data_IF_330000816879
#
_entry.id   IF_330000816879
#
_cell.length_a   1.000
_cell.length_b   1.000
_cell.length_c   1.000
_cell.angle_alpha   90.00
_cell.angle_beta   90.00
_cell.angle_gamma   90.00
#
_symmetry.space_group_name_H-M   'P 1'
#
loop_
_entity.id
_entity.type
_entity.pdbx_description
1 polymer ?
#
# COMPACT_ATOMS: atom_id res chain seq x y z
N UNK A 1 -35.10 -5.41 -1.81
CA UNK A 1 -35.71 -6.95 -2.13
C UNK A 1 -36.04 -7.19 -3.48
N UNK A 2 -35.58 -8.24 -4.14
CA UNK A 2 -36.00 -8.81 -4.92
C UNK A 2 -36.96 -9.52 -5.60
N UNK A 3 -38.18 -9.57 -5.81
CA UNK A 3 -39.44 -9.92 -6.20
C UNK A 3 -39.11 -10.68 -7.26
N UNK A 4 -39.34 -11.91 -7.20
CA UNK A 4 -39.11 -13.73 -8.21
C UNK A 4 -40.30 -13.71 -9.15
N UNK A 5 -41.50 -12.91 -8.79
CA UNK A 5 -43.12 -13.20 -9.35
C UNK A 5 -43.57 -14.53 -9.24
N UNK A 6 -43.10 -15.58 -8.47
CA UNK A 6 -43.51 -16.39 -7.91
C UNK A 6 -44.12 -16.29 -6.56
N UNK A 7 -45.05 -16.12 -5.97
CA UNK A 7 -45.43 -16.62 -4.90
C UNK A 7 -45.30 -17.59 -4.03
N UNK A 8 -44.41 -18.77 -4.15
CA UNK A 8 -44.45 -20.05 -3.24
C UNK A 8 -42.64 -19.39 -2.70
N UNK A 9 -41.81 -18.76 -3.27
CA UNK A 9 -40.51 -18.12 -2.84
C UNK A 9 -40.69 -17.05 -2.40
N UNK A 10 -39.98 -17.18 -0.77
CA UNK A 10 -39.73 -15.83 -0.21
C UNK A 10 -38.94 -15.15 -1.25
N UNK A 11 -39.29 -13.51 -0.67
CA UNK A 11 -38.83 -12.35 -0.98
C UNK A 11 -37.02 -12.20 -0.66
N UNK A 12 -36.49 -12.06 -1.61
CA UNK A 12 -35.13 -12.60 -1.08
C UNK A 12 -34.12 -10.74 -0.89
N UNK A 13 -33.66 -10.60 -0.27
CA UNK A 13 -32.91 -9.53 -0.14
C UNK A 13 -31.86 -9.03 -1.45
N UNK A 14 -31.87 -8.25 -1.82
CA UNK A 14 -31.45 -7.77 -2.91
C UNK A 14 -29.53 -7.67 -2.79
N UNK A 15 -29.25 -8.19 -3.42
CA UNK A 15 -27.12 -8.39 -2.63
C UNK A 15 -27.31 -7.01 -3.23
N UNK A 16 -26.82 -6.12 -2.31
CA UNK A 16 -26.47 -4.58 -3.01
C UNK A 16 -24.39 -4.57 -2.41
N UNK A 17 -24.15 -5.63 -2.63
CA UNK A 17 -22.90 -5.73 -2.52
C UNK A 17 -22.19 -4.96 -3.60
N UNK A 18 -21.60 -3.58 -3.69
CA UNK A 18 -21.10 -3.37 -4.82
C UNK A 18 -19.25 -3.73 -4.37
N UNK A 19 -18.78 -4.67 -5.39
CA UNK A 19 -17.54 -4.59 -6.31
C UNK A 19 -16.92 -3.27 -5.92
N UNK A 20 -17.03 -2.43 -5.11
CA UNK A 20 -16.47 -1.09 -5.13
C UNK A 20 -14.98 -1.08 -4.72
N UNK A 21 -14.29 -0.61 -5.19
CA UNK A 21 -12.56 -1.06 -5.07
C UNK A 21 -12.54 0.25 -4.14
N UNK A 22 -12.92 1.23 -3.41
CA UNK A 22 -12.43 2.53 -2.99
C UNK A 22 -12.07 1.76 -1.11
N UNK A 23 -11.64 0.41 -1.54
CA UNK A 23 -11.33 -0.07 0.12
C UNK A 23 -9.94 -1.19 0.10
N UNK A 24 -9.09 -1.09 0.76
CA UNK A 24 -8.15 -2.08 0.98
C UNK A 24 -8.46 -3.26 1.84
N UNK A 25 -9.25 -3.34 2.69
CA UNK A 25 -9.97 -4.18 2.97
C UNK A 25 -12.16 -4.22 2.96
N UNK A 26 -12.16 -4.19 2.00
CA UNK A 26 -13.91 -4.02 2.05
C UNK A 26 -14.96 -5.22 2.50
N UNK A 27 -15.90 -4.39 2.98
CA UNK A 27 -16.58 -5.29 3.37
C UNK A 27 -17.96 -5.71 1.70
N UNK A 28 -18.03 -6.90 1.45
CA UNK A 28 -18.91 -7.20 -0.23
C UNK A 28 -19.86 -7.79 -0.15
N UNK A 29 -20.76 -7.58 1.71
CA UNK A 29 -22.44 -8.18 1.60
C UNK A 29 -21.99 -8.85 2.92
N UNK A 30 -21.87 -10.17 2.37
CA UNK A 30 -21.38 -11.50 2.83
C UNK A 30 -19.88 -11.96 3.31
N UNK A 31 -18.67 -11.31 3.00
CA UNK A 31 -17.48 -11.46 3.39
C UNK A 31 -17.00 -9.96 3.55
N UNK A 32 -15.06 -10.24 3.97
CA UNK A 32 -14.16 -9.51 3.70
C UNK A 32 -13.22 -9.64 2.69
N UNK A 33 -13.16 -8.52 1.84
CA UNK A 33 -11.93 -8.85 0.78
C UNK A 33 -10.71 -8.03 1.24
N UNK A 34 -9.58 -8.93 1.05
CA UNK A 34 -8.23 -7.99 1.31
C UNK A 34 -7.79 -7.85 0.18
N UNK A 35 -7.04 -6.56 -0.13
CA UNK A 35 -6.51 -6.09 -1.74
C UNK A 35 -5.32 -5.68 -1.32
N UNK A 36 -4.70 -5.62 -0.15
CA UNK A 36 -3.49 -5.08 -0.48
C UNK A 36 -2.04 -5.47 -0.73
N UNK A 37 -2.13 -7.13 -0.84
CA UNK A 37 -0.89 -8.13 -1.35
C UNK A 37 -0.44 -7.48 -2.65
N UNK A 38 0.59 -7.40 -2.99
CA UNK A 38 1.48 -6.94 -4.04
C UNK A 38 1.66 -8.33 -4.74
N UNK A 39 1.52 -8.28 -6.55
CA UNK A 39 1.57 -9.38 -7.25
C UNK A 39 2.94 -9.99 -6.59
N UNK A 40 3.97 -9.83 -6.43
CA UNK A 40 5.40 -10.92 -5.87
C UNK A 40 5.17 -10.83 -4.63
N UNK A 41 4.20 -10.78 -3.71
CA UNK A 41 3.88 -11.37 -2.49
C UNK A 41 2.90 -12.59 -2.01
N UNK A 42 4.05 -13.03 -1.35
CA UNK A 42 2.79 -14.44 -0.47
C UNK A 42 1.59 -13.71 0.18
N UNK A 43 0.40 -14.12 -0.15
CA UNK A 43 -0.75 -13.75 1.10
C UNK A 43 -0.82 -14.21 2.10
N UNK A 44 0.47 -15.32 2.01
CA UNK A 44 0.30 -16.33 4.04
C UNK A 44 1.10 -15.12 5.17
N UNK A 45 1.55 -14.24 4.81
CA UNK A 45 1.57 -13.69 6.48
C UNK A 45 0.26 -12.70 6.31
N UNK A 46 -0.47 -12.14 5.46
CA UNK A 46 -1.43 -11.66 5.37
C UNK A 46 -2.90 -12.58 6.26
N UNK A 47 -2.54 -13.68 5.75
CA UNK A 47 -3.81 -14.35 6.11
C UNK A 47 -3.37 -15.00 7.52
N UNK A 48 -2.25 -15.52 8.05
CA UNK A 48 -1.39 -15.77 9.04
C UNK A 48 -1.77 -14.50 10.56
N UNK A 49 -1.90 -13.48 9.89
CA UNK A 49 -2.04 -12.00 10.52
C UNK A 49 -3.55 -11.89 10.73
N UNK A 50 -4.21 -11.85 9.69
CA UNK A 50 -5.60 -11.88 9.72
C UNK A 50 -6.57 -13.04 10.51
N UNK A 51 -6.21 -14.35 10.10
CA UNK A 51 -6.71 -15.56 11.13
C UNK A 51 -6.29 -15.35 12.18
N UNK A 52 -5.27 -15.12 12.82
CA UNK A 52 -5.22 -14.46 14.70
C UNK A 52 -5.66 -13.86 15.03
N UNK A 53 -5.48 -12.76 14.59
CA UNK A 53 -6.87 -11.26 15.06
C UNK A 53 -8.07 -11.63 15.20
N UNK A 54 -9.01 -12.65 14.06
CA UNK A 54 -10.04 -13.09 14.16
C UNK A 54 -10.18 -13.80 15.12
N UNK A 55 -9.28 -15.42 15.20
CA UNK A 55 -9.20 -15.94 16.38
C UNK A 55 -9.40 -15.55 18.03
N UNK A 56 -8.28 -14.47 18.19
CA UNK A 56 -8.60 -13.62 19.29
C UNK A 56 -9.74 -12.77 19.61
N UNK A 57 -10.52 -11.87 18.49
CA UNK A 57 -11.85 -11.75 18.88
C UNK A 57 -13.21 -12.66 19.05
N UNK A 58 -12.95 -14.30 18.53
CA UNK A 58 -13.77 -15.07 19.14
C UNK A 58 -13.57 -15.77 20.20
N UNK A 59 -12.12 -15.56 20.80
CA UNK A 59 -11.80 -16.21 21.90
C UNK A 59 -12.53 -15.31 23.11
N UNK A 60 -12.15 -13.98 22.67
CA UNK A 60 -13.25 -12.74 23.85
C UNK A 60 -14.43 -13.01 23.68
N UNK A 61 -15.03 -12.80 22.37
CA UNK A 61 -16.68 -13.45 22.73
C UNK A 61 -16.81 -14.73 23.37
N UNK A 62 -15.85 -15.41 23.08
CA UNK A 62 -16.73 -17.12 23.80
C UNK A 62 -16.33 -16.77 25.35
N UNK A 63 -15.36 -16.28 25.74
CA UNK A 63 -14.95 -15.87 27.00
C UNK A 63 -16.20 -15.03 27.91
N UNK A 64 -17.30 -14.46 27.24
CA UNK A 64 -18.22 -13.72 27.31
C UNK A 64 -19.41 -14.60 27.72
N UNK A 65 -19.90 -15.27 26.22
CA UNK A 65 -20.98 -16.12 25.72
C UNK A 65 -21.12 -17.18 26.62
N UNK A 66 -20.11 -17.59 26.88
CA UNK A 66 -20.04 -18.50 28.21
C UNK A 66 -20.30 -18.82 29.71
N UNK A 67 -20.43 -17.32 29.92
CA UNK A 67 -20.56 -17.16 31.35
C UNK A 67 -22.40 -17.16 31.29
N UNK A 68 -23.06 -16.58 30.24
CA UNK A 68 -24.32 -16.00 30.26
C UNK A 68 -24.94 -16.74 30.22
N UNK A 69 -26.26 -16.38 31.67
CA UNK A 69 -27.37 -17.09 31.98
C UNK A 69 -28.55 -17.09 30.45
N UNK A 70 -28.25 -15.91 29.54
CA UNK A 70 -29.19 -15.84 28.49
C UNK A 70 -28.58 -15.70 27.40
N UNK A 71 -27.85 -16.82 26.23
CA UNK A 71 -26.86 -16.44 25.13
C UNK A 71 -27.51 -15.54 24.18
N UNK A 72 -29.23 -15.79 23.88
CA UNK A 72 -29.60 -15.04 22.89
C UNK A 72 -29.39 -12.98 22.95
N UNK A 73 -29.68 -13.16 24.55
CA UNK A 73 -29.67 -12.35 25.15
C UNK A 73 -28.20 -11.51 24.99
N UNK A 74 -26.76 -12.31 25.21
CA UNK A 74 -25.90 -11.42 25.78
C UNK A 74 -25.20 -11.37 24.05
N UNK A 75 -25.79 -12.34 23.11
CA UNK A 75 -25.37 -12.10 21.97
C UNK A 75 -25.14 -10.66 21.26
N UNK A 76 -26.63 -10.25 21.48
CA UNK A 76 -27.34 -9.40 21.21
C UNK A 76 -26.76 -7.95 21.53
N UNK A 77 -26.47 -7.96 22.94
CA UNK A 77 -25.80 -6.99 23.99
C UNK A 77 -23.93 -6.81 23.18
N UNK A 78 -23.73 -8.27 22.78
CA UNK A 78 -22.05 -7.90 22.49
C UNK A 78 -21.99 -7.32 21.20
N UNK A 79 -22.74 -7.73 20.45
CA UNK A 79 -23.27 -7.14 19.09
C UNK A 79 -23.02 -5.77 18.81
N UNK A 80 -23.73 -5.12 20.13
CA UNK A 80 -24.05 -4.12 20.39
C UNK A 80 -22.86 -3.12 20.83
N UNK A 81 -22.51 -3.30 21.64
CA UNK A 81 -21.23 -3.10 22.18
C UNK A 81 -20.29 -3.19 21.19
N UNK A 82 -19.81 -3.85 20.46
CA UNK A 82 -19.22 -3.82 19.51
C UNK A 82 -19.03 -2.76 18.76
N UNK A 83 -20.21 -2.64 18.50
CA UNK A 83 -20.90 -1.64 17.13
C UNK A 83 -20.37 -0.39 17.50
N UNK A 84 -20.46 0.06 18.94
CA UNK A 84 -20.91 1.15 19.55
C UNK A 84 -19.01 1.41 19.99
N UNK A 85 -18.20 0.43 20.67
CA UNK A 85 -16.99 0.62 20.52
C UNK A 85 -16.01 0.63 19.45
N UNK A 86 -16.43 -0.12 18.74
CA UNK A 86 -15.39 -0.19 17.27
C UNK A 86 -15.98 0.96 16.26
N UNK A 87 -17.19 1.50 16.23
CA UNK A 87 -17.63 2.81 15.40
C UNK A 87 -16.56 3.64 14.23
N UNK A 88 -15.29 4.21 15.36
CA UNK A 88 -14.35 4.65 14.58
C UNK A 88 -13.95 4.62 13.54
N UNK A 89 -14.07 2.94 13.49
CA UNK A 89 -13.33 1.74 12.18
C UNK A 89 -14.25 1.74 10.78
N UNK A 90 -16.11 2.36 10.88
CA UNK A 90 -17.31 2.29 9.84
C UNK A 90 -16.65 3.37 9.26
N UNK A 91 -16.78 3.25 7.67
CA UNK A 91 -15.95 4.69 6.88
C UNK A 91 -17.30 4.11 5.64
N UNK A 92 -17.87 4.87 5.31
CA UNK A 92 -18.81 4.54 3.79
C UNK A 92 -18.48 5.67 3.30
N UNK A 93 -17.58 5.42 2.32
CA UNK A 93 -16.96 6.16 1.42
C UNK A 93 -16.37 5.77 0.25
N UNK A 94 -15.18 6.83 0.19
CA UNK A 94 -13.92 6.18 -0.89
C UNK A 94 -12.55 6.56 0.15
N UNK A 95 -12.20 5.17 0.67
CA UNK A 95 -11.43 4.48 1.03
C UNK A 95 -9.67 5.02 0.75
N UNK A 96 -9.67 5.39 -0.70
CA UNK A 96 -8.71 5.71 -0.94
C UNK A 96 -8.25 7.11 -1.21
N UNK A 97 -9.30 7.72 -0.52
CA UNK A 97 -9.07 9.58 -0.56
C UNK A 97 -8.29 10.45 0.28
N UNK A 98 -7.75 11.71 -0.11
CA UNK A 98 -7.00 12.63 1.14
C UNK A 98 -7.72 12.58 2.71
N UNK A 99 -9.26 12.82 1.77
CA UNK A 99 -9.97 13.28 3.25
C UNK A 99 -10.48 11.95 4.01
N UNK A 100 -10.18 10.99 3.63
CA UNK A 100 -10.27 9.94 4.21
C UNK A 100 -8.96 9.83 4.92
N UNK A 101 -7.57 9.78 4.50
CA UNK A 101 -6.69 9.76 5.32
C UNK A 101 -6.81 10.75 6.50
N UNK A 102 -7.60 11.81 6.05
CA UNK A 102 -7.38 12.81 7.41
C UNK A 102 -8.37 12.30 8.57
N UNK A 103 -9.18 12.03 7.71
CA UNK A 103 -10.74 11.40 9.07
C UNK A 103 -9.88 10.34 9.77
N UNK A 104 -9.39 9.17 9.26
CA UNK A 104 -8.90 8.43 9.75
C UNK A 104 -7.96 8.84 11.00
N UNK A 105 -7.12 9.51 10.68
CA UNK A 105 -5.74 10.29 11.54
C UNK A 105 -6.46 11.02 13.43
N UNK A 106 -7.63 11.72 12.85
CA UNK A 106 -8.62 12.78 13.26
C UNK A 106 -9.59 11.29 14.29
N UNK A 107 -9.73 9.98 13.75
CA UNK A 107 -9.98 8.80 14.51
C UNK A 107 -8.87 8.31 15.55
N UNK A 108 -7.85 8.63 15.33
CA UNK A 108 -6.88 8.00 15.97
C UNK A 108 -6.58 6.31 15.36
N UNK A 109 -6.80 6.75 14.06
CA UNK A 109 -6.62 4.65 13.50
C UNK A 109 -5.22 5.46 12.80
N UNK A 110 -4.30 4.39 13.12
CA UNK A 110 -2.88 4.42 12.46
C UNK A 110 -2.85 4.45 10.96
N UNK A 111 -2.30 4.45 10.30
CA UNK A 111 -1.44 5.24 8.94
C UNK A 111 0.16 4.77 8.71
N UNK A 112 0.51 3.70 8.93
CA UNK A 112 2.09 3.09 8.26
C UNK A 112 2.19 3.55 7.09
N UNK A 113 2.93 4.14 6.65
CA UNK A 113 3.61 4.35 5.35
C UNK A 113 4.67 3.90 4.90
N UNK A 114 5.13 3.57 5.54
CA UNK A 114 7.03 2.60 5.19
C UNK A 114 6.85 1.15 5.77
N UNK A 115 7.38 0.28 5.24
CA UNK A 115 7.78 -1.31 5.48
C UNK A 115 8.44 -1.28 6.80
N UNK A 116 9.37 -0.36 6.61
CA UNK A 116 10.51 -0.24 8.12
C UNK A 116 9.72 0.10 9.24
N UNK A 117 8.74 1.38 9.07
CA UNK A 117 7.60 2.01 10.55
C UNK A 117 7.05 0.75 10.75
N UNK A 118 6.28 -0.50 9.58
CA UNK A 118 5.46 -1.39 10.27
C UNK A 118 6.18 -2.60 10.66
N UNK A 119 7.26 -2.99 10.34
CA UNK A 119 7.94 -3.95 10.82
C UNK A 119 7.95 -4.25 12.09
N UNK A 120 8.42 -3.09 13.56
CA UNK A 120 8.09 -3.35 14.73
C UNK A 120 7.24 -3.59 15.20
N UNK A 121 5.75 -3.40 14.39
CA UNK A 121 4.41 -4.19 15.18
C UNK A 121 4.66 -5.70 15.08
N UNK A 122 5.59 -6.44 14.43
CA UNK A 122 5.48 -8.08 14.87
C UNK A 122 5.65 -8.01 16.28
N UNK A 123 6.92 -7.64 16.86
CA UNK A 123 7.35 -7.55 18.44
C UNK A 123 6.59 -6.40 19.13
N UNK A 124 5.72 -6.03 18.54
CA UNK A 124 4.84 -5.27 19.40
C UNK A 124 4.51 -6.27 20.68
N UNK A 125 4.38 -5.98 21.90
CA UNK A 125 3.85 -7.02 22.92
C UNK A 125 2.28 -7.48 22.67
N UNK A 126 1.43 -6.65 22.19
CA UNK A 126 -0.10 -7.58 22.03
C UNK A 126 0.29 -8.21 21.17
N UNK A 127 0.93 -8.03 19.99
CA UNK A 127 1.19 -8.99 19.03
C UNK A 127 1.30 -10.11 19.15
N UNK A 128 2.62 -10.28 19.89
CA UNK A 128 3.66 -10.90 20.78
C UNK A 128 2.59 -12.42 21.66
N UNK A 129 1.50 -11.51 22.20
CA UNK A 129 0.68 -12.38 23.12
C UNK A 129 -0.12 -12.85 22.43
N UNK A 130 -1.28 -12.47 21.72
CA UNK A 130 -1.74 -12.83 20.58
C UNK A 130 -0.89 -14.08 20.15
N UNK A 131 0.25 -14.11 19.28
CA UNK A 131 0.41 -15.20 18.69
C UNK A 131 0.74 -16.47 19.22
N UNK A 132 2.00 -16.00 20.55
CA UNK A 132 1.54 -17.01 21.37
C UNK A 132 0.41 -17.59 22.04
N UNK A 133 -0.34 -17.21 22.62
CA UNK A 133 -1.83 -17.48 23.07
C UNK A 133 -2.47 -18.19 22.37
N UNK A 134 -2.25 -18.37 20.99
CA UNK A 134 -2.60 -19.53 19.94
C UNK A 134 -1.62 -20.29 19.06
N UNK A 135 -0.36 -20.49 19.88
CA UNK A 135 0.67 -21.14 19.39
C UNK A 135 1.05 -21.14 17.97
N UNK A 136 0.75 -19.91 17.42
CA UNK A 136 1.63 -19.85 15.77
C UNK A 136 2.74 -19.28 15.70
N UNK A 137 3.35 -18.73 16.65
CA UNK A 137 4.34 -17.95 16.40
C UNK A 137 4.86 -17.95 18.10
N UNK A 138 6.21 -18.58 18.39
CA UNK A 138 6.68 -17.85 19.23
C UNK A 138 7.39 -16.24 19.50
N UNK A 139 7.44 -15.24 20.57
CA UNK A 139 8.36 -14.65 20.24
C UNK A 139 10.19 -14.19 19.82
N UNK A 140 10.81 -15.43 19.77
CA UNK A 140 11.98 -15.46 18.75
C UNK A 140 11.79 -15.86 17.78
N UNK A 141 10.72 -16.32 17.09
CA UNK A 141 10.64 -16.78 15.78
C UNK A 141 9.58 -14.99 14.82
N UNK A 142 8.59 -14.91 16.30
CA UNK A 142 8.74 -13.08 15.38
C UNK A 142 9.72 -12.43 15.22
N UNK A 143 10.45 -12.24 16.19
CA UNK A 143 11.94 -11.34 16.10
C UNK A 143 12.41 -12.16 14.87
N UNK A 144 12.64 -12.62 14.96
CA UNK A 144 13.66 -13.55 13.62
C UNK A 144 12.95 -13.28 12.21
N UNK A 145 11.53 -13.33 12.24
CA UNK A 145 10.97 -12.34 11.49
C UNK A 145 11.34 -11.36 10.99
N UNK A 146 11.00 -10.43 11.81
CA UNK A 146 11.44 -9.12 11.70
C UNK A 146 12.46 -8.58 10.99
N UNK A 147 13.64 -9.09 11.75
CA UNK A 147 14.86 -8.84 11.00
C UNK A 147 15.04 -9.53 9.53
N UNK A 148 14.43 -10.68 9.45
CA UNK A 148 14.33 -10.94 7.63
C UNK A 148 13.96 -10.14 7.12
N UNK A 149 12.21 -9.67 7.33
CA UNK A 149 11.82 -8.28 6.95
C UNK A 149 12.57 -7.13 6.43
N UNK A 150 13.51 -6.61 7.90
CA UNK A 150 14.38 -5.61 7.34
C UNK A 150 15.79 -5.65 6.32
N UNK A 151 16.22 -6.89 6.73
CA UNK A 151 16.92 -7.60 5.22
C UNK A 151 16.57 -7.65 3.98
N UNK A 152 15.19 -8.21 3.90
CA UNK A 152 14.64 -8.01 2.64
C UNK A 152 14.55 -6.74 1.78
N UNK A 153 13.46 -6.11 2.67
CA UNK A 153 13.74 -4.68 2.39
C UNK A 153 14.70 -3.92 2.11
N UNK A 154 15.68 -4.09 2.89
CA UNK A 154 17.62 -3.16 2.17
C UNK A 154 17.82 -3.83 1.36
N UNK A 155 17.94 -5.07 0.53
CA UNK A 155 18.31 -5.80 -0.15
C UNK A 155 17.57 -5.06 -1.38
N UNK A 156 16.23 -5.50 -1.28
CA UNK A 156 15.16 -4.99 -2.22
C UNK A 156 15.61 -3.44 -2.79
N UNK A 157 15.61 -2.42 -1.84
CA UNK A 157 15.73 -1.25 -2.61
C UNK A 157 17.69 -1.22 -2.74
N UNK A 158 18.36 -1.36 -2.62
CA UNK A 158 19.42 -1.68 -2.90
C UNK A 158 19.75 -2.35 -4.97
N UNK A 159 18.71 -3.32 -4.57
CA UNK A 159 18.64 -3.84 -6.25
C UNK A 159 17.95 -2.99 -6.95
N UNK A 160 16.98 -2.21 -6.77
CA UNK A 160 16.06 -1.01 -7.39
C UNK A 160 16.68 0.05 -7.69
N UNK A 161 17.85 0.35 -6.31
CA UNK A 161 18.66 1.30 -6.56
C UNK A 161 19.65 1.27 -7.70
N UNK A 162 20.35 -0.05 -7.74
CA UNK A 162 21.70 -0.08 -8.65
C UNK A 162 20.89 -0.07 -10.14
N UNK A 163 19.68 -0.81 -10.35
CA UNK A 163 18.87 -1.14 -11.38
C UNK A 163 18.45 0.29 -11.92
N UNK A 164 17.86 0.98 -11.03
CA UNK A 164 17.80 2.69 -11.76
C UNK A 164 19.12 3.45 -12.15
N UNK A 165 20.11 2.82 -11.44
CA UNK A 165 20.90 3.92 -11.63
C UNK A 165 22.07 3.22 -13.04
N UNK A 166 21.75 1.99 -13.58
CA UNK A 166 22.12 1.79 -14.61
C UNK A 166 21.30 1.66 -15.84
N UNK A 167 20.32 1.84 -15.64
CA UNK A 167 19.29 1.92 -16.72
C UNK A 167 19.12 3.50 -17.05
N UNK A 168 18.97 4.87 -15.83
CA UNK A 168 19.31 6.07 -15.98
C UNK A 168 20.68 6.47 -16.79
N UNK A 169 21.86 6.07 -16.28
CA UNK A 169 23.06 6.35 -16.64
C UNK A 169 23.77 5.98 -18.48
N UNK A 170 23.03 4.39 -18.77
CA UNK A 170 23.24 3.56 -19.91
C UNK A 170 22.11 4.11 -21.18
N UNK A 171 21.09 4.29 -20.65
CA UNK A 171 19.74 3.97 -21.35
C UNK A 171 19.08 5.30 -21.28
N UNK A 172 18.68 5.73 -20.47
CA UNK A 172 18.02 7.13 -20.40
C UNK A 172 18.67 8.52 -21.13
N UNK A 173 19.78 8.45 -20.54
CA UNK A 173 20.25 9.98 -20.02
C UNK A 173 20.84 10.37 -21.93
N UNK A 174 21.64 9.03 -22.36
CA UNK A 174 21.79 8.88 -23.50
C UNK A 174 20.92 9.09 -24.90
N UNK A 175 19.66 8.59 -24.32
CA UNK A 175 18.45 8.89 -25.35
C UNK A 175 17.97 10.25 -25.79
N UNK A 176 18.28 10.98 -24.33
CA UNK A 176 17.58 11.73 -23.87
C UNK A 176 19.16 13.14 -24.90
N UNK A 177 20.02 13.15 -24.50
CA UNK A 177 21.14 13.43 -25.26
C UNK A 177 21.23 13.46 -26.67
N UNK A 178 20.62 12.52 -27.25
CA UNK A 178 20.17 12.14 -28.16
C UNK A 178 18.71 13.05 -29.19
N UNK A 179 18.20 12.86 -28.69
CA UNK A 179 16.57 13.88 -28.84
C UNK A 179 17.31 15.41 -28.74
N UNK A 180 17.63 15.88 -26.95
CA UNK A 180 18.22 17.40 -27.89
C UNK A 180 19.12 17.71 -28.95
N UNK A 181 20.14 16.70 -28.59
CA UNK A 181 21.21 17.34 -30.17
C UNK A 181 20.00 17.12 -31.60
N UNK A 182 18.91 16.39 -31.84
CA UNK A 182 17.68 16.03 -32.43
C UNK A 182 17.48 17.60 -33.11
N UNK A 183 16.90 18.12 -31.74
CA UNK A 183 16.14 19.70 -31.88
C UNK A 183 16.98 20.38 -31.95
N UNK A 184 18.03 20.58 -31.44
CA UNK A 184 19.01 21.76 -31.55
C UNK A 184 19.53 21.56 -33.15
N UNK A 185 19.92 20.49 -34.03
CA UNK A 185 20.18 20.28 -35.72
C UNK A 185 18.77 20.83 -36.06
N UNK A 186 17.36 20.32 -35.65
CA UNK A 186 16.28 21.10 -36.07
C UNK A 186 16.17 22.38 -36.01
N UNK A 187 16.66 23.04 -35.03
CA UNK A 187 16.70 24.51 -34.56
C UNK A 187 17.38 24.91 -35.79
N UNK A 188 18.25 24.93 -36.20
CA UNK A 188 19.70 25.14 -36.94
C UNK A 188 19.77 25.21 -38.42
N UNK A 189 18.79 23.99 -38.81
CA UNK A 189 18.47 23.78 -40.11
C UNK A 189 17.44 24.83 -40.61
N UNK A 190 16.08 24.57 -39.82
CA UNK A 190 15.34 25.14 -40.37
C UNK A 190 15.63 27.10 -40.62
N UNK A 191 16.49 27.36 -39.51
CA UNK A 191 16.62 29.01 -39.80
C UNK A 191 17.68 29.17 -40.56
N UNK A 192 19.00 28.03 -41.18
CA UNK A 192 19.76 28.16 -42.02
C UNK A 192 18.85 28.20 -43.24
N UNK A 193 17.28 27.41 -43.35
CA UNK A 193 16.87 27.36 -44.94
C UNK A 193 16.11 28.43 -44.79
N UNK A 194 15.31 28.84 -43.84
CA UNK A 194 14.81 30.16 -44.12
C UNK A 194 14.67 31.15 -43.11
N UNK A 195 15.37 32.03 -43.16
CA UNK A 195 15.72 32.82 -41.94
C UNK A 195 14.83 33.27 -40.58
N UNK A 196 13.62 33.50 -41.24
CA UNK A 196 12.31 34.33 -40.31
C UNK A 196 11.48 33.07 -40.08
N UNK A 197 12.13 31.87 -40.36
CA UNK A 197 10.70 30.53 -40.04
C UNK A 197 10.71 30.67 -38.25
N UNK A 198 9.33 30.38 -38.35
CA UNK A 198 9.04 29.99 -36.54
C UNK A 198 10.00 28.59 -36.12
N UNK A 199 10.33 28.66 -35.13
CA UNK A 199 10.87 27.34 -34.34
C UNK A 199 10.76 27.50 -32.97
N UNK A 200 9.64 27.95 -32.45
CA UNK A 200 9.39 28.55 -31.10
C UNK A 200 9.10 26.99 -30.61
N UNK A 201 8.58 25.91 -31.04
CA UNK A 201 7.85 24.88 -30.60
C UNK A 201 9.40 23.68 -30.37
N UNK A 202 10.23 24.15 -31.17
CA UNK A 202 11.38 23.26 -31.25
C UNK A 202 12.54 23.46 -30.17
N UNK A 203 12.28 25.09 -30.28
CA UNK A 203 13.15 25.65 -29.19
C UNK A 203 12.64 25.31 -27.66
N UNK A 204 11.58 25.88 -27.60
CA UNK A 204 10.69 25.43 -26.09
C UNK A 204 10.91 24.20 -25.67
N UNK A 205 10.88 22.73 -26.83
CA UNK A 205 11.10 21.30 -26.16
C UNK A 205 12.95 21.30 -26.00
N UNK A 206 13.34 21.97 -27.21
CA UNK A 206 14.94 22.04 -26.74
C UNK A 206 15.45 22.39 -25.02
N UNK A 207 14.46 23.55 -24.54
CA UNK A 207 14.93 24.29 -23.18
C UNK A 207 14.10 23.63 -22.14
N UNK A 208 13.81 23.05 -21.97
CA UNK A 208 12.39 22.52 -21.20
C UNK A 208 13.49 20.60 -21.14
N UNK A 209 13.87 20.19 -22.04
CA UNK A 209 14.33 18.64 -22.32
C UNK A 209 15.53 19.19 -21.37
N UNK A 210 16.48 20.06 -21.90
CA UNK A 210 17.73 20.60 -21.30
C UNK A 210 17.24 20.79 -20.10
N UNK A 211 16.99 21.36 -19.22
CA UNK A 211 16.55 21.47 -17.81
C UNK A 211 16.24 20.53 -17.02
N UNK A 212 15.25 19.15 -17.80
CA UNK A 212 15.01 17.89 -17.16
C UNK A 212 16.15 17.31 -17.33
N UNK A 213 17.16 17.52 -18.21
CA UNK A 213 18.51 16.67 -18.65
C UNK A 213 19.00 16.64 -17.31
N UNK A 214 19.29 17.96 -17.42
CA UNK A 214 20.51 18.79 -16.25
C UNK A 214 19.96 18.15 -14.39
N UNK A 215 18.64 18.34 -14.28
CA UNK A 215 18.01 17.79 -13.19
C UNK A 215 17.83 16.45 -13.02
N UNK A 216 17.92 15.71 -13.79
CA UNK A 216 17.93 14.05 -13.79
C UNK A 216 19.70 13.83 -13.40
N UNK A 217 20.22 14.63 -14.32
CA UNK A 217 21.82 14.32 -14.12
C UNK A 217 22.14 14.74 -12.45
N UNK A 218 21.68 15.43 -11.47
CA UNK A 218 22.06 15.58 -10.78
C UNK A 218 21.42 15.12 -9.84
N UNK A 219 19.67 14.55 -9.73
CA UNK A 219 19.62 13.14 -8.90
C UNK A 219 20.09 11.68 -8.75
N UNK A 220 20.65 11.68 -10.42
CA UNK A 220 21.42 10.17 -10.32
C UNK A 220 22.59 10.62 -9.61
N UNK A 221 22.92 11.68 -9.72
CA UNK A 221 24.68 11.83 -9.37
C UNK A 221 24.43 10.96 -7.34
N UNK A 222 22.92 12.34 -6.75
CA UNK A 222 22.54 12.29 -5.59
C UNK A 222 22.08 10.70 -5.00
N UNK A 223 21.72 9.93 -6.26
CA UNK A 223 21.29 8.35 -6.35
C UNK A 223 22.69 7.54 -6.09
N UNK A 224 23.51 7.76 -6.78
CA UNK A 224 24.78 7.22 -6.57
C UNK A 224 25.53 7.31 -5.17
N UNK A 225 25.67 8.49 -4.95
CA UNK A 225 26.55 8.90 -3.67
C UNK A 225 25.39 7.58 -2.54
N UNK A 226 24.10 8.30 -2.17
CA UNK A 226 23.61 7.07 -1.21
C UNK A 226 23.22 6.81 -1.53
N UNK A 227 23.21 5.45 -2.96
CA UNK A 227 23.33 4.14 -2.67
C UNK A 227 25.08 3.70 -2.17
N UNK A 228 26.06 4.26 -2.76
CA UNK A 228 27.53 3.58 -2.52
C UNK A 228 27.44 4.30 -0.25
N UNK A 229 26.74 4.92 0.15
CA UNK A 229 26.86 4.89 1.49
C UNK A 229 26.07 3.95 1.94
N UNK A 230 24.73 3.59 1.83
CA UNK A 230 24.31 2.53 2.29
C UNK A 230 24.91 1.13 1.94
N UNK A 231 25.61 1.36 0.54
CA UNK A 231 26.94 -0.10 0.92
C UNK A 231 27.95 -0.31 2.14
N UNK A 232 27.92 1.12 2.03
CA UNK A 232 29.44 0.88 3.16
C UNK A 232 29.28 0.83 4.84
N UNK A 233 27.81 0.74 4.82
CA UNK A 233 27.13 0.86 5.86
C UNK A 233 26.80 -0.83 6.43
N UNK A 234 27.53 -1.01 7.86
CA UNK A 234 27.75 -2.82 8.61
C UNK A 234 26.60 -3.12 8.41
N UNK A 235 26.39 -4.08 8.02
CA UNK A 235 24.61 -4.50 8.62
C UNK A 235 24.29 -4.99 9.93
#
# INVERSE_FOLDING_TARGET
KMRTGVDVLPDFMKDTSDRNRTSPFAFTGNKFEFRMVGSQDSVAQANIVLNTIVAEAFSDACDILEKADNFDLAVHDLIKDYAVEHQRIVFNGNGYSDEWVAEAERRGLPNIKSMVDAIPAYVAPESVAAFEKFGVFTKTELESRAEIEYETYAKTINIEAKAMIDIAGKQIIPAVIKYVTSLAQSVNSVKSAVADADVSVQSELLTESSALLSDAQVALAKLKDETAKAGAMEE
#
